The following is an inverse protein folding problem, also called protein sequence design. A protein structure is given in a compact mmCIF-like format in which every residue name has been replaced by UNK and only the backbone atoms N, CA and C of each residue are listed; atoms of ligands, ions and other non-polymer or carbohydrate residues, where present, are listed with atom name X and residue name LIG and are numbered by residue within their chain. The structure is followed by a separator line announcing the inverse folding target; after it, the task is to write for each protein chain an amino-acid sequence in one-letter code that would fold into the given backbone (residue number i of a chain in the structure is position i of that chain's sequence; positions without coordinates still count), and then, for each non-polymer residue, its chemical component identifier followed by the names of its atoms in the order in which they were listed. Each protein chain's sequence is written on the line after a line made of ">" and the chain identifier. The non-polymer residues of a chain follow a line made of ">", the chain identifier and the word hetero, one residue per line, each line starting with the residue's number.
data_IF_217724122428
#
_entry.id   IF_217724122428
#
_cell.length_a   1.000
_cell.length_b   1.000
_cell.length_c   1.000
_cell.angle_alpha   90.00
_cell.angle_beta   90.00
_cell.angle_gamma   90.00
#
_symmetry.space_group_name_H-M   'P 1'
#
loop_
_entity.id
_entity.type
_entity.pdbx_description
1 polymer ?
#
# COMPACT_ATOMS: atom_id res chain seq x y z
N UNK A 1 -28.50 2.37 -8.96
CA UNK A 1 -29.18 1.55 -7.40
C UNK A 1 -28.54 2.79 -6.48
N UNK A 2 -29.44 2.70 -5.75
CA UNK A 2 -29.33 4.00 -4.67
C UNK A 2 -28.05 3.12 -3.94
N UNK A 3 -27.48 3.39 -2.93
CA UNK A 3 -27.05 3.19 -1.65
C UNK A 3 -27.90 2.26 -1.00
N UNK A 4 -28.88 2.66 -0.80
CA UNK A 4 -29.52 1.36 0.50
C UNK A 4 -30.02 0.63 -0.35
N UNK A 5 -29.93 0.36 -1.60
CA UNK A 5 -30.46 -0.74 -2.27
C UNK A 5 -28.91 -1.57 -1.92
N UNK A 6 -28.16 -1.52 -2.28
CA UNK A 6 -26.76 -2.17 -2.66
C UNK A 6 -26.40 -3.15 -1.21
N UNK A 7 -26.90 -1.78 0.07
CA UNK A 7 -26.74 -2.18 1.51
C UNK A 7 -27.96 -3.69 1.83
N UNK A 8 -28.77 -3.40 1.50
CA UNK A 8 -29.70 -4.78 1.22
C UNK A 8 -29.40 -5.76 0.62
N UNK A 9 -28.59 -5.58 -0.47
CA UNK A 9 -28.48 -6.96 -0.90
C UNK A 9 -27.00 -7.48 -0.65
N UNK A 10 -26.44 -6.63 0.19
CA UNK A 10 -25.17 -7.07 0.61
C UNK A 10 -25.45 -8.02 1.92
N UNK A 11 -26.95 -7.42 2.79
CA UNK A 11 -27.03 -7.90 3.92
C UNK A 11 -27.92 -9.37 3.92
N UNK A 12 -28.67 -9.35 2.56
CA UNK A 12 -29.02 -11.06 1.78
C UNK A 12 -27.83 -11.80 1.86
N UNK A 13 -26.56 -11.24 0.76
CA UNK A 13 -25.53 -12.09 0.63
C UNK A 13 -25.22 -12.63 1.56
N UNK A 14 -24.68 -11.60 2.86
CA UNK A 14 -24.46 -12.16 4.35
C UNK A 14 -25.04 -13.24 5.06
N UNK A 15 -26.35 -12.96 4.94
CA UNK A 15 -27.03 -13.60 5.53
C UNK A 15 -27.07 -15.10 4.91
N UNK A 16 -27.26 -15.82 3.55
CA UNK A 16 -27.56 -16.79 3.17
C UNK A 16 -25.95 -17.44 2.08
N UNK A 17 -24.77 -16.75 2.85
CA UNK A 17 -23.80 -17.31 2.11
C UNK A 17 -22.25 -16.73 2.67
N UNK A 18 -22.53 -15.80 4.05
CA UNK A 18 -21.14 -15.20 4.60
C UNK A 18 -21.03 -15.03 5.94
N UNK A 19 -20.80 -16.14 6.14
CA UNK A 19 -19.83 -16.27 7.95
C UNK A 19 -18.83 -16.39 7.17
N UNK A 20 -18.32 -17.31 5.98
CA UNK A 20 -16.96 -17.27 6.07
C UNK A 20 -16.47 -15.81 5.32
N UNK A 21 -17.17 -15.26 4.64
CA UNK A 21 -16.69 -14.97 3.84
C UNK A 21 -16.14 -13.31 5.08
N UNK A 22 -17.44 -12.63 5.87
CA UNK A 22 -16.99 -11.71 6.88
C UNK A 22 -15.66 -11.99 7.35
N UNK A 23 -15.83 -13.19 7.76
CA UNK A 23 -14.69 -13.86 8.73
C UNK A 23 -13.07 -13.04 7.69
N UNK A 24 -13.33 -13.56 6.72
CA UNK A 24 -11.97 -13.41 5.96
C UNK A 24 -11.37 -11.93 5.78
N UNK A 25 -12.41 -11.08 5.79
CA UNK A 25 -12.51 -9.49 5.53
C UNK A 25 -12.36 -8.99 7.22
N UNK A 26 -12.14 -9.30 7.91
CA UNK A 26 -11.82 -8.94 9.37
C UNK A 26 -10.11 -9.50 9.72
N UNK A 27 -9.28 -9.83 9.50
CA UNK A 27 -8.49 -10.26 9.14
C UNK A 27 -7.88 -11.22 10.75
N UNK A 28 -8.57 -11.60 10.89
CA UNK A 28 -8.71 -12.83 12.07
C UNK A 28 -8.14 -14.26 11.10
N UNK A 29 -6.81 -14.72 11.38
CA UNK A 29 -6.20 -15.92 10.93
C UNK A 29 -7.62 -17.33 11.55
N UNK A 30 -8.47 -17.49 10.81
CA UNK A 30 -9.66 -18.92 11.04
C UNK A 30 -8.88 -19.93 10.22
N UNK A 31 -7.72 -20.60 10.29
CA UNK A 31 -7.33 -21.83 10.07
C UNK A 31 -5.77 -21.79 9.94
N UNK A 32 -5.23 -23.15 9.54
CA UNK A 32 -4.09 -23.59 9.38
C UNK A 32 -3.89 -23.09 8.53
N UNK A 33 -2.99 -22.85 7.36
CA UNK A 33 -2.51 -22.50 5.82
C UNK A 33 -2.93 -24.11 5.61
N UNK A 34 -3.27 -24.11 4.22
CA UNK A 34 -3.69 -25.29 3.41
C UNK A 34 -2.42 -25.90 2.96
N UNK A 35 -1.46 -25.57 2.37
CA UNK A 35 -0.17 -25.92 2.35
C UNK A 35 0.79 -24.98 2.90
N UNK A 36 2.05 -25.45 4.06
CA UNK A 36 2.49 -24.58 4.47
C UNK A 36 3.77 -24.17 3.61
N UNK A 37 4.08 -25.20 2.51
CA UNK A 37 5.02 -25.00 1.70
C UNK A 37 5.09 -23.59 0.68
N UNK A 38 3.73 -23.61 0.07
CA UNK A 38 2.78 -22.57 -0.29
C UNK A 38 3.32 -21.19 0.38
N UNK A 39 2.54 -21.28 1.63
CA UNK A 39 2.68 -20.18 2.47
C UNK A 39 4.21 -19.90 2.72
N UNK A 40 4.96 -20.75 2.96
CA UNK A 40 6.48 -20.23 3.42
C UNK A 40 6.96 -19.68 1.31
N UNK A 41 6.91 -20.23 0.55
CA UNK A 41 7.09 -19.36 -0.82
C UNK A 41 6.58 -17.85 -0.94
N UNK A 42 5.38 -18.01 -0.64
CA UNK A 42 4.19 -16.69 -0.88
C UNK A 42 5.34 -15.57 -0.05
N UNK A 43 5.73 -16.09 1.21
CA UNK A 43 5.91 -15.21 2.29
C UNK A 43 7.45 -14.70 1.17
N UNK A 44 8.34 -15.32 0.70
CA UNK A 44 9.89 -15.18 0.34
C UNK A 44 9.33 -14.65 -0.85
N UNK A 45 8.39 -14.94 -2.08
CA UNK A 45 8.42 -14.43 -3.44
C UNK A 45 7.89 -12.88 -2.49
N UNK A 46 7.29 -12.82 -2.03
CA UNK A 46 6.97 -11.38 -1.63
C UNK A 46 7.63 -10.08 -1.15
N UNK A 47 8.69 -10.87 -0.07
CA UNK A 47 9.63 -10.07 0.23
C UNK A 47 10.59 -9.77 -0.84
N UNK A 48 11.25 -11.06 -1.80
CA UNK A 48 11.89 -10.36 -2.90
C UNK A 48 11.42 -9.49 -3.99
N UNK A 49 10.20 -9.38 -3.84
CA UNK A 49 8.73 -8.49 -4.65
C UNK A 49 9.21 -7.12 -4.32
N UNK A 50 9.57 -6.99 -3.00
CA UNK A 50 9.75 -5.44 -2.70
C UNK A 50 10.89 -4.45 -3.16
N UNK A 51 10.22 -3.52 -3.65
CA UNK A 51 11.14 -2.67 -3.91
C UNK A 51 11.75 -1.45 -3.40
N UNK A 52 12.89 -1.40 -2.89
CA UNK A 52 13.49 -0.21 -2.03
C UNK A 52 13.52 0.91 -2.97
N UNK A 53 13.14 2.05 -2.89
CA UNK A 53 13.05 3.20 -3.86
C UNK A 53 13.94 4.14 -3.35
N UNK A 54 13.98 4.32 -1.85
CA UNK A 54 14.57 5.19 -1.47
C UNK A 54 14.99 4.50 0.16
N UNK A 55 16.50 4.90 0.65
CA UNK A 55 17.28 4.51 1.78
C UNK A 55 18.24 5.51 2.26
N UNK A 56 17.89 6.62 2.77
CA UNK A 56 18.51 7.89 3.30
C UNK A 56 19.33 7.72 4.54
N UNK A 57 20.29 7.74 5.09
CA UNK A 57 20.96 7.40 6.33
C UNK A 57 20.85 6.35 6.66
N UNK A 58 20.47 5.00 6.38
CA UNK A 58 20.13 4.05 6.37
C UNK A 58 18.95 4.13 8.00
N UNK A 59 17.68 4.57 7.18
CA UNK A 59 16.44 4.50 8.05
C UNK A 59 15.68 2.98 8.11
N UNK A 60 16.26 2.35 6.89
CA UNK A 60 15.98 0.79 7.23
C UNK A 60 17.24 -0.12 6.74
N UNK A 61 17.49 -1.08 7.39
CA UNK A 61 16.52 -1.85 8.36
C UNK A 61 15.93 -1.40 9.40
N UNK A 62 14.76 -1.46 10.13
CA UNK A 62 14.35 -0.71 11.21
C UNK A 62 15.25 -0.95 12.52
N UNK A 63 15.82 -0.32 13.61
CA UNK A 63 16.17 -0.57 14.69
C UNK A 63 15.35 -1.64 15.92
N UNK A 64 15.33 -3.33 15.88
CA UNK A 64 14.08 -3.23 16.69
C UNK A 64 14.38 -3.16 18.36
N UNK A 65 15.51 -2.15 18.57
CA UNK A 65 15.57 -2.37 19.93
C UNK A 65 14.78 -0.76 20.70
N UNK A 66 14.25 -0.31 19.55
CA UNK A 66 13.80 0.79 20.22
C UNK A 66 12.09 0.86 19.33
N UNK A 67 10.72 1.85 19.81
CA UNK A 67 9.29 1.22 19.41
C UNK A 67 9.14 2.12 18.16
N UNK A 68 8.36 1.46 17.70
CA UNK A 68 8.34 2.14 16.16
C UNK A 68 7.01 2.90 15.93
N UNK A 69 6.47 4.03 15.55
CA UNK A 69 5.23 4.43 15.58
C UNK A 69 4.22 4.24 13.87
N UNK A 70 3.33 3.22 13.90
CA UNK A 70 3.16 2.67 12.89
C UNK A 70 1.55 3.33 12.46
N UNK A 71 1.22 4.67 11.17
CA UNK A 71 0.16 5.27 11.05
C UNK A 71 -0.04 4.60 9.35
N UNK A 72 -0.93 5.16 9.45
CA UNK A 72 -2.09 4.69 7.97
C UNK A 72 -3.00 4.01 8.50
N UNK A 73 -4.27 3.78 7.60
CA UNK A 73 -5.17 2.84 7.90
C UNK A 73 -4.77 1.28 7.40
N UNK A 74 -4.17 1.61 6.11
CA UNK A 74 -3.87 0.57 5.58
C UNK A 74 -2.87 -0.81 6.55
N UNK A 75 -2.23 -0.41 7.01
CA UNK A 75 -1.80 -0.90 7.69
C UNK A 75 -2.38 -2.61 8.44
N UNK A 76 -3.72 -2.19 9.09
CA UNK A 76 -5.11 -3.13 9.13
C UNK A 76 -5.77 -3.53 8.09
N UNK A 77 -6.63 -2.40 7.50
CA UNK A 77 -6.65 -3.34 6.19
C UNK A 77 -6.13 -2.71 5.37
N UNK A 78 -5.14 -4.09 4.92
CA UNK A 78 -4.01 -4.60 4.19
C UNK A 78 -4.63 -4.72 2.56
N UNK A 79 -4.28 -4.28 1.63
CA UNK A 79 -4.63 -4.59 0.23
C UNK A 79 -3.85 -5.90 -0.24
N UNK A 80 -4.01 -7.06 0.40
CA UNK A 80 -3.51 -8.30 -0.45
C UNK A 80 -3.59 -8.88 -1.71
N UNK A 81 -4.44 -8.90 -1.79
CA UNK A 81 -4.53 -9.33 -3.52
C UNK A 81 -5.72 -8.24 -4.31
N UNK A 82 -4.96 -7.86 -5.39
CA UNK A 82 -6.31 -7.03 -6.48
C UNK A 82 -8.18 -7.95 -6.49
N UNK A 83 -8.37 -6.91 -7.32
CA UNK A 83 -9.76 -6.67 -7.57
C UNK A 83 -9.76 -7.33 -9.36
N UNK A 84 -11.13 -8.00 -9.28
CA UNK A 84 -11.68 -8.70 -10.81
C UNK A 84 -11.66 -10.03 -10.87
N UNK A 85 -11.87 -10.82 -12.10
CA UNK A 85 -11.97 -12.16 -12.13
C UNK A 85 -10.98 -13.02 -12.17
N UNK A 86 -9.55 -12.54 -12.19
CA UNK A 86 -8.48 -13.18 -11.70
C UNK A 86 -8.42 -12.75 -10.54
N UNK A 87 -8.78 -11.34 -9.47
CA UNK A 87 -8.86 -11.27 -8.20
C UNK A 87 -9.51 -11.73 -7.32
N UNK A 88 -9.73 -10.92 -6.10
CA UNK A 88 -10.71 -10.93 -5.37
C UNK A 88 -10.14 -12.73 -4.63
N UNK A 89 -9.48 -13.04 -4.54
CA UNK A 89 -9.18 -14.51 -4.18
C UNK A 89 -9.25 -14.85 -3.06
N UNK A 90 -10.06 -15.73 -2.40
CA UNK A 90 -10.27 -16.41 -1.27
C UNK A 90 -9.20 -17.08 -0.37
N UNK A 91 -8.10 -16.07 -0.07
CA UNK A 91 -7.51 -17.11 1.00
C UNK A 91 -7.86 -17.71 2.44
N UNK A 92 -6.96 -18.70 2.58
CA UNK A 92 -7.39 -19.20 4.06
C UNK A 92 -7.44 -18.06 4.91
N UNK A 93 -6.32 -17.37 4.77
CA UNK A 93 -6.06 -15.96 5.79
C UNK A 93 -5.09 -15.28 5.41
N UNK A 94 -4.82 -14.00 5.74
CA UNK A 94 -4.01 -13.17 5.33
C UNK A 94 -3.82 -12.06 6.61
N UNK A 95 -2.51 -11.92 6.39
CA UNK A 95 -1.55 -11.31 7.30
C UNK A 95 -0.81 -9.56 6.71
N UNK A 96 -1.74 -8.91 7.68
CA UNK A 96 -1.84 -7.51 7.58
C UNK A 96 -0.37 -6.79 8.57
N UNK A 97 -0.16 -5.37 7.99
CA UNK A 97 1.51 -5.10 8.80
C UNK A 97 1.43 -4.67 9.79
N UNK A 98 0.50 -5.09 10.50
CA UNK A 98 0.50 -5.07 11.81
C UNK A 98 1.06 -6.43 12.23
N UNK A 99 0.12 -7.50 11.79
CA UNK A 99 0.80 -8.72 12.58
C UNK A 99 1.96 -9.15 11.86
N UNK A 100 2.24 -8.76 10.79
CA UNK A 100 3.73 -9.09 10.48
C UNK A 100 4.78 -8.49 11.18
N UNK A 101 4.72 -7.19 11.41
CA UNK A 101 5.60 -6.45 12.55
C UNK A 101 5.49 -7.01 13.55
N UNK A 102 4.33 -7.41 14.29
CA UNK A 102 4.89 -7.99 15.47
C UNK A 102 5.39 -9.65 15.79
N UNK A 103 4.97 -10.09 14.53
CA UNK A 103 6.01 -11.57 14.36
C UNK A 103 7.37 -11.62 14.22
N UNK A 104 7.66 -10.28 13.67
CA UNK A 104 9.18 -10.16 13.23
C UNK A 104 10.08 -9.28 14.79
N UNK A 105 9.18 -8.99 15.89
CA UNK A 105 9.48 -8.79 16.99
C UNK A 105 9.56 -7.12 17.37
N UNK A 106 8.82 -6.89 16.33
CA UNK A 106 8.90 -5.27 15.93
C UNK A 106 7.82 -4.31 17.72
N UNK A 107 8.47 -3.54 17.95
CA UNK A 107 7.39 -2.98 19.41
C UNK A 107 6.80 -2.01 18.69
N UNK A 108 5.60 -2.19 18.46
CA UNK A 108 4.81 -0.72 17.95
C UNK A 108 4.30 0.01 19.42
N UNK A 109 3.63 1.08 18.83
CA UNK A 109 3.37 2.04 19.99
C UNK A 109 2.39 2.12 19.98
N UNK A 110 1.83 1.32 21.40
CA UNK A 110 0.50 0.94 21.92
C UNK A 110 -0.21 1.90 21.76
N UNK A 111 0.03 3.27 21.86
CA UNK A 111 -1.23 4.69 21.85
C UNK A 111 -1.28 4.46 20.27
N UNK A 112 -0.20 4.96 19.50
CA UNK A 112 -1.23 5.15 17.86
C UNK A 112 -1.37 3.83 17.64
N UNK A 113 -1.26 2.31 17.85
CA UNK A 113 -2.11 1.12 17.61
C UNK A 113 -3.40 1.21 17.80
N UNK A 114 -3.55 1.22 19.08
CA UNK A 114 -4.37 1.42 19.74
C UNK A 114 -5.77 2.52 19.33
N UNK A 115 -5.02 3.70 18.65
CA UNK A 115 -6.26 4.72 18.36
C UNK A 115 -6.50 4.44 16.69
N UNK A 116 -5.89 4.07 15.87
CA UNK A 116 -6.25 2.90 14.82
C UNK A 116 -7.07 1.82 14.98
N UNK A 117 -6.69 1.10 16.01
CA UNK A 117 -7.59 0.02 15.89
C UNK A 117 -9.27 0.33 16.76
N UNK A 118 -9.04 1.29 17.14
CA UNK A 118 -10.48 1.83 17.33
C UNK A 118 -11.10 2.99 16.43
N UNK A 119 -10.54 3.13 15.57
CA UNK A 119 -10.89 3.77 14.85
C UNK A 119 -11.34 3.19 13.28
N UNK A 120 -10.80 2.32 13.26
CA UNK A 120 -11.22 1.02 11.93
C UNK A 120 -11.83 -0.03 12.76
N UNK A 121 -12.29 -0.09 13.99
CA UNK A 121 -13.41 -1.17 14.09
C UNK A 121 -14.87 -0.22 14.11
N UNK A 122 -14.95 0.88 14.32
CA UNK A 122 -15.88 1.57 14.24
C UNK A 122 -16.71 1.70 13.44
N UNK A 123 -18.03 1.09 13.53
CA UNK A 123 -19.07 1.63 12.25
C UNK A 123 -18.98 2.15 11.51
N UNK A 124 -19.04 3.31 11.90
CA UNK A 124 -18.84 4.47 10.61
C UNK A 124 -17.52 4.15 10.18
N UNK A 125 -16.71 3.59 10.32
CA UNK A 125 -15.21 3.35 9.46
C UNK A 125 -14.87 2.14 8.44
N UNK A 126 -16.31 1.70 8.80
CA UNK A 126 -15.66 0.17 8.32
C UNK A 126 -15.80 0.51 6.62
N UNK A 127 -14.59 -0.03 6.14
CA UNK A 127 -14.39 -0.11 4.97
C UNK A 127 -16.17 -0.95 3.91
N UNK A 128 -16.18 -0.14 3.41
CA UNK A 128 -17.06 -0.30 2.52
C UNK A 128 -16.11 -1.62 0.92
N UNK A 129 -16.48 -3.29 1.50
CA UNK A 129 -15.37 -3.80 0.32
C UNK A 129 -15.60 -3.80 -0.96
N UNK A 130 -16.82 -2.94 -1.17
CA UNK A 130 -17.13 -2.88 -2.79
C UNK A 130 -17.79 -4.84 -3.15
N UNK A 131 -17.91 -4.99 -4.37
CA UNK A 131 -18.44 -5.83 -5.14
C UNK A 131 -18.02 -5.64 -6.49
N UNK A 132 -18.79 -6.77 -7.14
CA UNK A 132 -17.91 -7.03 -8.45
C UNK A 132 -18.04 -5.65 -9.85
N UNK A 133 -16.94 -5.01 -9.97
CA UNK A 133 -16.91 -3.36 -10.63
C UNK A 133 -16.52 -2.09 -10.09
N UNK A 134 -17.02 -2.54 -8.61
CA UNK A 134 -17.32 -1.47 -7.65
C UNK A 134 -17.00 -1.51 -6.12
N UNK A 135 -15.36 -2.27 -6.53
CA UNK A 135 -14.26 -2.31 -5.35
C UNK A 135 -13.42 -0.59 -5.12
N UNK A 136 -13.79 -0.52 -4.00
CA UNK A 136 -12.91 1.16 -3.83
C UNK A 136 -11.00 0.85 -3.75
N UNK A 137 -11.37 1.89 -4.48
CA UNK A 137 -9.35 2.05 -4.87
C UNK A 137 -8.46 2.59 -3.87
N UNK A 138 -9.32 2.87 -2.47
CA UNK A 138 -8.90 3.33 -1.27
C UNK A 138 -9.42 2.96 -0.09
N UNK A 139 -8.82 3.04 0.87
CA UNK A 139 -9.82 3.21 2.08
C UNK A 139 -9.73 4.59 2.82
N UNK A 140 -11.01 5.31 3.28
CA UNK A 140 -10.40 6.47 3.99
C UNK A 140 -9.78 6.43 4.95
N UNK A 141 -8.71 7.54 5.25
CA UNK A 141 -7.84 7.70 5.95
C UNK A 141 -8.12 8.23 7.61
N UNK A 142 -7.54 8.19 8.65
CA UNK A 142 -7.56 8.45 9.88
C UNK A 142 -7.69 9.86 9.92
N UNK A 143 -8.61 10.82 10.00
CA UNK A 143 -8.14 12.06 10.82
C UNK A 143 -6.92 11.94 11.75
N UNK A 144 -5.25 12.68 11.65
CA UNK A 144 -4.43 12.88 12.57
C UNK A 144 -4.47 14.46 13.36
N UNK A 145 -4.38 14.43 14.13
CA UNK A 145 -4.16 15.78 15.11
C UNK A 145 -2.53 15.56 15.58
N UNK A 146 -1.97 17.37 14.65
CA UNK A 146 -0.62 17.21 14.91
C UNK A 146 -0.09 17.07 16.58
N UNK A 147 -0.75 17.65 17.76
CA UNK A 147 0.09 17.12 18.79
C UNK A 147 0.37 15.47 19.30
N UNK A 148 -1.04 15.21 18.63
CA UNK A 148 -1.17 13.69 18.99
C UNK A 148 0.14 13.03 18.36
N UNK A 149 0.49 13.38 17.15
CA UNK A 149 1.84 12.94 16.22
C UNK A 149 2.75 13.41 16.48
N UNK A 150 2.96 14.53 17.60
CA UNK A 150 4.23 14.89 18.56
C UNK A 150 4.18 14.21 19.11
N UNK A 151 3.30 14.14 19.90
CA UNK A 151 3.12 12.91 21.61
C UNK A 151 3.70 11.52 20.87
N UNK A 152 3.72 10.96 20.09
CA UNK A 152 3.90 9.49 19.35
C UNK A 152 5.43 9.96 19.28
N UNK A 153 5.69 11.09 18.93
CA UNK A 153 7.08 11.02 18.25
C UNK A 153 8.36 11.06 19.39
N UNK A 154 7.62 11.94 20.77
CA UNK A 154 8.36 11.92 21.62
C UNK A 154 8.55 10.15 22.26
N UNK A 155 8.06 9.15 22.09
CA UNK A 155 8.08 7.69 22.54
C UNK A 155 9.11 6.65 21.33
N UNK A 156 9.07 7.29 19.99
CA UNK A 156 9.94 6.78 19.09
C UNK A 156 10.51 7.59 17.85
N UNK A 157 11.36 7.18 17.34
CA UNK A 157 12.11 7.69 16.94
C UNK A 157 11.99 7.98 15.00
N UNK A 158 11.32 6.75 14.74
CA UNK A 158 11.00 6.32 13.43
C UNK A 158 9.46 5.95 13.63
N UNK A 159 9.10 6.53 12.85
CA UNK A 159 7.82 6.47 11.90
C UNK A 159 7.47 5.46 10.79
N UNK A 160 6.54 4.64 10.61
CA UNK A 160 6.05 3.86 9.45
C UNK A 160 5.13 4.33 9.30
N UNK A 161 5.13 5.11 8.05
CA UNK A 161 3.55 5.75 7.36
C UNK A 161 2.96 4.48 6.20
N UNK A 162 2.22 3.95 6.35
CA UNK A 162 1.22 2.86 5.08
C UNK A 162 0.19 3.87 4.59
N UNK A 163 0.53 3.61 3.02
CA UNK A 163 -0.67 4.45 2.02
C UNK A 163 -0.86 2.91 1.05
N UNK A 164 -2.08 2.89 0.73
CA UNK A 164 -2.60 1.87 0.30
C UNK A 164 -3.63 2.18 -0.67
N UNK A 165 -3.65 1.50 -2.30
CA UNK A 165 -4.24 1.33 -3.19
C UNK A 165 -4.96 -0.12 -4.16
N UNK A 166 -5.76 0.06 -4.11
CA UNK A 166 -6.81 -1.05 -4.43
C UNK A 166 -5.95 -1.49 -6.31
N UNK A 167 -5.92 -2.57 -6.45
CA UNK A 167 -5.87 -2.64 -8.25
C UNK A 167 -6.32 -3.84 -8.64
N UNK A 168 -6.79 -3.98 -9.95
CA UNK A 168 -7.28 -4.86 -10.88
C UNK A 168 -8.26 -5.24 -12.01
N UNK A 169 -8.38 -5.91 -12.55
CA UNK A 169 -9.34 -5.54 -13.64
C UNK A 169 -10.83 -4.73 -13.36
N UNK A 170 -10.78 -3.74 -14.24
CA UNK A 170 -11.98 -2.75 -13.94
C UNK A 170 -11.53 -1.68 -12.83
N UNK A 171 -10.09 -1.42 -12.98
CA UNK A 171 -10.06 -0.66 -11.33
C UNK A 171 -8.93 -0.12 -11.71
N UNK A 172 -9.13 0.44 -13.11
CA UNK A 172 -7.61 1.33 -13.56
C UNK A 172 -7.41 2.89 -13.18
N UNK A 173 -6.05 3.39 -12.90
CA UNK A 173 -6.14 4.57 -12.09
C UNK A 173 -7.26 5.40 -12.78
N UNK A 174 -7.25 6.09 -12.10
CA UNK A 174 -8.27 7.77 -12.46
C UNK A 174 -7.13 9.00 -11.80
N UNK A 175 -7.09 9.95 -12.67
CA UNK A 175 -6.18 11.47 -11.93
C UNK A 175 -7.30 12.01 -10.63
N UNK A 176 -7.47 11.07 -10.00
CA UNK A 176 -7.89 11.59 -9.10
C UNK A 176 -7.70 10.92 -7.70
N UNK A 177 -7.86 11.82 -6.15
CA UNK A 177 -7.49 11.64 -5.18
C UNK A 177 -8.31 10.19 -4.64
N UNK A 178 -7.19 9.75 -4.08
CA UNK A 178 -7.44 7.93 -3.70
C UNK A 178 -7.36 7.03 -5.01
N UNK A 179 -7.18 7.43 -6.21
CA UNK A 179 -6.27 6.46 -6.97
C UNK A 179 -4.94 7.16 -7.24
N UNK A 180 -4.75 7.66 -8.32
CA UNK A 180 -3.66 8.23 -8.88
C UNK A 180 -2.82 9.11 -7.64
N UNK A 181 -3.60 10.23 -7.40
CA UNK A 181 -3.19 11.10 -6.72
C UNK A 181 -3.47 10.78 -4.98
N UNK A 182 -2.34 11.77 -4.15
CA UNK A 182 -2.77 11.79 -2.86
C UNK A 182 -4.51 12.10 -1.97
N UNK A 183 -4.84 11.14 -1.16
CA UNK A 183 -5.97 11.72 -0.64
C UNK A 183 -5.76 13.31 0.44
N UNK A 184 -6.63 14.19 0.40
CA UNK A 184 -6.26 15.21 1.38
C UNK A 184 -5.95 14.68 3.10
N UNK A 185 -6.51 13.53 3.57
CA UNK A 185 -6.12 12.82 4.76
C UNK A 185 -4.84 12.63 5.23
N UNK A 186 -4.46 11.63 3.67
CA UNK A 186 -2.98 10.81 3.07
C UNK A 186 -1.73 11.74 3.35
N UNK A 187 -2.34 13.25 2.60
CA UNK A 187 -1.23 14.36 2.56
C UNK A 187 -1.22 15.03 4.34
N UNK A 188 -2.15 15.35 4.82
CA UNK A 188 -2.35 15.82 5.97
C UNK A 188 -1.55 14.91 7.23
N UNK A 189 -1.74 13.41 7.07
CA UNK A 189 -0.90 12.44 7.82
C UNK A 189 0.68 12.82 7.74
N UNK A 190 1.26 12.34 6.03
CA UNK A 190 2.83 13.03 5.97
C UNK A 190 3.11 14.15 5.91
N UNK A 191 2.21 15.26 5.84
CA UNK A 191 2.58 16.49 6.45
C UNK A 191 3.10 16.37 8.30
N UNK A 192 1.31 15.72 9.28
CA UNK A 192 1.96 15.71 10.18
C UNK A 192 3.57 15.14 10.62
N UNK A 193 3.54 13.72 9.99
CA UNK A 193 4.73 12.92 10.61
C UNK A 193 5.44 13.39 10.03
N UNK A 194 5.78 13.49 8.76
CA UNK A 194 7.64 14.45 8.63
C UNK A 194 7.98 15.67 9.29
N UNK A 195 7.04 16.66 10.00
CA UNK A 195 7.31 17.60 10.93
C UNK A 195 7.29 17.31 11.96
N UNK A 196 7.13 15.41 12.27
CA UNK A 196 7.28 15.48 14.00
C UNK A 196 8.62 14.62 14.20
N UNK A 197 8.86 13.58 13.07
CA UNK A 197 9.93 12.43 13.35
C UNK A 197 10.89 12.76 12.56
N UNK A 198 12.37 12.16 12.97
CA UNK A 198 13.26 12.45 12.47
C UNK A 198 13.43 11.78 11.17
N UNK A 199 13.26 9.75 10.92
CA UNK A 199 13.04 9.24 10.80
C UNK A 199 12.04 8.64 10.03
N UNK A 200 11.16 8.65 9.25
CA UNK A 200 9.71 8.34 8.51
C UNK A 200 10.10 7.38 6.86
N UNK A 201 9.46 6.65 7.13
CA UNK A 201 9.85 5.20 6.64
C UNK A 201 8.09 5.54 5.72
N UNK A 202 8.17 5.50 4.51
CA UNK A 202 6.88 5.43 3.97
C UNK A 202 6.85 3.88 3.26
N UNK A 203 5.68 3.48 3.52
CA UNK A 203 5.85 2.03 2.83
C UNK A 203 4.00 1.98 1.74
N UNK A 204 4.58 1.75 0.41
CA UNK A 204 3.41 1.61 -0.25
C UNK A 204 2.91 0.65 -0.89
N UNK A 205 1.81 -0.01 -0.42
CA UNK A 205 0.81 -0.88 -0.26
C UNK A 205 -0.19 -0.69 -1.22
N UNK A 206 0.64 -0.90 -2.80
CA UNK A 206 -0.21 -0.54 -3.97
C UNK A 206 -0.18 -1.41 -5.35
N UNK A 207 -1.07 -1.45 -5.93
CA UNK A 207 -1.08 -2.62 -6.93
C UNK A 207 -1.00 -1.91 -8.51
N UNK A 208 -0.74 -0.62 -8.73
CA UNK A 208 -0.64 0.16 -9.93
C UNK A 208 0.06 1.02 -9.25
N UNK A 209 1.14 1.67 -10.08
CA UNK A 209 1.46 3.16 -10.15
C UNK A 209 0.87 4.20 -9.73
N UNK A 210 1.04 5.08 -8.49
CA UNK A 210 0.68 6.09 -8.11
C UNK A 210 1.29 7.22 -8.59
N UNK A 211 0.88 8.50 -8.34
CA UNK A 211 1.68 9.77 -8.36
C UNK A 211 2.87 10.19 -7.37
N UNK A 212 3.86 9.97 -7.98
CA UNK A 212 5.03 10.18 -7.12
C UNK A 212 5.93 11.86 -6.89
N UNK A 213 5.19 12.42 -7.83
CA UNK A 213 5.28 13.97 -7.58
C UNK A 213 4.62 14.78 -6.01
N UNK A 214 4.15 13.87 -5.55
CA UNK A 214 4.04 14.95 -3.95
C UNK A 214 4.74 13.88 -3.17
N UNK A 215 4.86 12.68 -3.37
CA UNK A 215 5.90 12.23 -2.16
C UNK A 215 7.46 12.56 -2.85
N UNK A 216 8.14 12.88 -3.58
CA UNK A 216 9.06 13.23 -4.00
C UNK A 216 9.27 14.52 -3.74
N UNK A 217 7.98 15.62 -3.64
CA UNK A 217 8.46 17.08 -2.68
C UNK A 217 8.24 17.19 -0.97
N UNK A 218 8.39 15.68 -0.32
CA UNK A 218 9.10 15.64 0.52
C UNK A 218 10.48 15.51 1.02
N UNK A 219 10.94 14.94 -0.17
CA UNK A 219 12.44 15.18 -0.09
C UNK A 219 13.03 14.73 0.64
N UNK A 220 14.10 15.25 1.63
CA UNK A 220 14.97 13.81 2.84
C UNK A 220 14.13 14.25 4.10
N UNK A 221 12.74 14.56 4.36
CA UNK A 221 11.45 14.54 5.04
C UNK A 221 11.07 12.83 4.94
N UNK A 222 10.90 12.22 4.66
CA UNK A 222 10.96 10.79 4.20
C UNK A 222 12.37 10.27 3.72
N UNK A 223 12.62 9.06 5.11
CA UNK A 223 14.04 8.87 4.77
C UNK A 223 14.09 7.67 4.51
N UNK A 224 13.02 6.47 4.03
CA UNK A 224 12.89 5.33 3.11
C UNK A 224 11.56 5.66 2.64
N UNK A 225 11.64 4.57 0.93
CA UNK A 225 10.81 4.53 0.41
C UNK A 225 10.45 3.33 -0.19
N UNK A 226 9.62 2.23 0.37
CA UNK A 226 9.41 0.86 0.18
C UNK A 226 8.15 0.21 -0.65
N UNK A 227 7.83 0.36 -1.75
CA UNK A 227 7.16 -0.23 -3.00
C UNK A 227 6.91 -1.30 -2.09
N UNK A 228 6.02 -1.99 -2.10
CA UNK A 228 5.56 -3.44 -1.26
C UNK A 228 4.47 -3.93 -1.83
N UNK A 229 3.67 -3.46 -2.98
CA UNK A 229 2.75 -4.23 -4.03
C UNK A 229 1.67 -4.71 -3.36
N UNK A 230 0.90 -5.50 -3.85
CA UNK A 230 -0.38 -6.22 -3.28
C UNK A 230 0.47 -7.73 -3.19
N UNK A 231 1.20 -8.29 -2.37
CA UNK A 231 1.89 -9.93 -1.77
C UNK A 231 1.29 -11.25 -1.90
N UNK A 232 -0.32 -11.29 -1.37
CA UNK A 232 -0.47 -12.03 -1.15
C UNK A 232 -0.97 -12.92 0.28
N UNK A 233 -1.83 -13.77 0.48
CA UNK A 233 -1.68 -14.17 2.01
C UNK A 233 -0.65 -13.60 3.19
N UNK A 234 0.70 -13.94 2.36
CA UNK A 234 1.61 -13.63 3.45
C UNK A 234 2.38 -12.21 3.72
N UNK A 235 1.64 -11.04 2.83
CA UNK A 235 2.14 -10.03 3.21
C UNK A 235 2.70 -9.11 3.61
N UNK A 236 1.84 -9.43 4.91
CA UNK A 236 2.26 -8.61 5.97
C UNK A 236 3.57 -9.03 6.40
N UNK A 237 3.55 -10.48 6.82
CA UNK A 237 5.57 -10.91 7.22
C UNK A 237 6.21 -10.62 5.78
N UNK A 238 6.04 -10.46 4.93
CA UNK A 238 6.91 -10.76 3.82
C UNK A 238 7.45 -8.79 3.70
N UNK A 239 6.90 -8.07 4.01
CA UNK A 239 6.86 -6.84 4.14
C UNK A 239 7.67 -6.49 5.79
N UNK A 240 7.26 -6.70 6.65
CA UNK A 240 8.12 -7.08 8.05
C UNK A 240 9.35 -7.63 7.39
N UNK A 241 9.61 -8.74 6.63
CA UNK A 241 11.12 -9.30 6.85
C UNK A 241 11.98 -8.14 6.19
N UNK A 242 11.53 -7.87 4.96
CA UNK A 242 11.81 -6.20 4.34
C UNK A 242 12.18 -4.98 5.42
N UNK A 243 11.26 -4.52 5.88
CA UNK A 243 11.11 -3.55 6.59
C UNK A 243 12.62 -3.88 8.24
N UNK A 244 12.49 -5.41 8.85
CA UNK A 244 13.49 -5.62 9.70
C UNK A 244 15.17 -6.22 9.29
N UNK A 245 15.06 -6.34 8.11
CA UNK A 245 16.32 -6.68 7.59
C UNK A 245 16.66 -8.11 7.37
N UNK A 246 15.42 -9.10 8.01
CA UNK A 246 16.06 -10.12 8.04
C UNK A 246 15.41 -10.55 6.24
N UNK A 247 15.33 -9.90 5.35
CA UNK A 247 15.47 -10.23 3.62
C UNK A 247 16.17 -9.07 3.49
N UNK A 248 17.21 -8.98 2.57
CA UNK A 248 17.52 -7.86 1.80
C UNK A 248 16.32 -7.56 0.98
N UNK A 249 16.32 -6.16 0.18
CA UNK A 249 15.19 -6.25 -0.52
C UNK A 249 16.24 -6.30 -2.25
N UNK A 250 15.35 -6.94 -2.96
CA UNK A 250 15.66 -7.70 -4.37
C UNK A 250 15.11 -7.39 -5.52
N UNK A 251 13.76 -6.79 -5.50
CA UNK A 251 12.74 -6.40 -6.12
C UNK A 251 12.99 -5.00 -7.10
N UNK A 252 12.71 -5.30 -8.43
CA UNK A 252 13.38 -4.34 -9.33
C UNK A 252 11.92 -3.75 -9.99
N UNK A 253 11.28 -2.31 -10.34
CA UNK A 253 10.53 -1.67 -10.74
C UNK A 253 10.43 -2.30 -12.15
N UNK A 254 9.41 -2.68 -12.30
CA UNK A 254 8.68 -3.05 -13.74
C UNK A 254 8.45 -2.17 -14.83
N UNK A 255 8.40 -0.51 -13.99
CA UNK A 255 7.84 0.24 -14.94
C UNK A 255 8.83 1.29 -14.28
N UNK A 256 8.87 2.67 -15.83
CA UNK A 256 9.56 3.80 -15.86
C UNK A 256 7.92 4.71 -14.67
N UNK A 257 8.85 5.46 -13.86
CA UNK A 257 8.34 6.35 -12.58
C UNK A 257 8.45 7.57 -13.57
N UNK A 258 7.88 8.34 -14.02
CA UNK A 258 7.88 9.89 -14.41
C UNK A 258 7.52 10.78 -13.37
N UNK A 259 8.00 12.21 -13.61
CA UNK A 259 8.14 13.02 -12.77
C UNK A 259 6.87 13.57 -12.23
N UNK A 260 6.16 13.36 -13.13
CA UNK A 260 4.66 13.84 -13.71
C UNK A 260 3.63 13.00 -14.61
N UNK A 261 2.60 13.30 -14.36
CA UNK A 261 1.55 12.30 -15.47
C UNK A 261 1.64 13.33 -16.42
N UNK A 262 2.72 14.29 -16.77
CA UNK A 262 2.36 15.28 -17.78
C UNK A 262 3.98 14.75 -18.56
N UNK A 263 4.85 14.14 -18.20
CA UNK A 263 5.71 13.32 -18.95
C UNK A 263 5.52 11.93 -19.31
N UNK A 264 4.32 11.78 -19.09
CA UNK A 264 4.13 10.01 -19.91
C UNK A 264 3.52 10.39 -21.13
N UNK A 265 3.70 9.56 -22.50
CA UNK A 265 3.59 9.90 -23.84
C UNK A 265 1.92 9.85 -24.43
N UNK A 266 1.70 8.77 -23.38
CA UNK A 266 0.19 8.41 -23.89
C UNK A 266 -0.59 8.97 -22.73
N UNK A 267 -1.03 10.07 -22.94
CA UNK A 267 -1.81 10.39 -21.50
C UNK A 267 -3.57 10.69 -21.88
N UNK A 268 -3.80 10.29 -23.44
CA UNK A 268 -5.13 10.24 -24.12
C UNK A 268 -5.83 8.93 -24.06
N UNK A 269 -4.94 7.42 -23.54
CA UNK A 269 -5.87 6.79 -23.79
C UNK A 269 -7.29 6.26 -23.27
N UNK A 270 -7.55 5.55 -23.65
CA UNK A 270 -9.26 5.45 -23.44
C UNK A 270 -10.17 5.80 -23.93
N UNK A 271 -10.09 6.15 -25.58
CA UNK A 271 -10.82 6.57 -26.31
C UNK A 271 -11.86 5.39 -27.16
N UNK A 272 -13.40 5.40 -25.88
CA UNK A 272 -13.70 4.31 -27.02
C UNK A 272 -14.58 4.07 -28.25
N UNK A 273 -14.26 5.03 -29.30
CA UNK A 273 -14.39 5.14 -30.61
C UNK A 273 -12.87 3.83 -31.30
N UNK A 274 -11.79 4.32 -30.99
CA UNK A 274 -10.77 3.93 -31.49
C UNK A 274 -9.80 3.79 -30.59
N UNK A 275 -8.31 3.35 -30.81
CA UNK A 275 -7.30 3.24 -29.72
C UNK A 275 -6.09 3.26 -30.84
N UNK A 276 -5.43 4.71 -30.45
CA UNK A 276 -4.24 5.12 -31.29
C UNK A 276 -2.95 4.96 -30.36
N UNK A 277 -1.79 4.15 -31.22
CA UNK A 277 -1.04 3.54 -30.58
C UNK A 277 -0.17 4.71 -30.98
N UNK A 278 0.08 5.63 -30.23
CA UNK A 278 0.84 6.68 -30.30
C UNK A 278 2.32 6.51 -29.95
N UNK A 279 2.52 5.89 -29.17
CA UNK A 279 4.05 5.34 -28.90
C UNK A 279 4.80 4.51 -29.68
N UNK A 280 4.09 3.72 -30.77
CA UNK A 280 4.54 3.03 -31.48
C UNK A 280 5.41 1.70 -30.35
N UNK A 281 6.68 1.12 -30.91
CA UNK A 281 7.76 0.77 -29.95
C UNK A 281 8.10 1.13 -29.22
N UNK A 282 8.23 2.57 -28.83
CA UNK A 282 8.84 3.45 -27.73
C UNK A 282 7.89 3.33 -26.64
N UNK A 283 7.41 2.32 -25.76
CA UNK A 283 6.36 2.02 -24.64
C UNK A 283 7.38 2.19 -23.21
N UNK A 284 7.03 2.49 -22.66
CA UNK A 284 7.28 2.73 -21.48
C UNK A 284 8.92 3.12 -21.43
N UNK A 285 9.89 2.35 -20.98
CA UNK A 285 11.27 2.58 -20.60
C UNK A 285 11.76 3.15 -21.71
N UNK A 286 11.33 2.31 -23.33
CA UNK A 286 11.85 2.85 -24.65
C UNK A 286 11.61 4.17 -24.92
N UNK A 287 10.57 5.02 -24.40
CA UNK A 287 10.25 6.27 -24.89
C UNK A 287 11.43 6.98 -23.55
N UNK A 288 11.63 6.62 -22.60
CA UNK A 288 11.95 7.79 -21.33
C UNK A 288 13.53 7.90 -22.04
N UNK A 289 14.40 6.11 -22.07
CA UNK A 289 15.73 6.20 -22.42
C UNK A 289 16.07 6.93 -23.76
N UNK A 290 14.87 7.13 -24.73
CA UNK A 290 15.39 7.65 -25.94
C UNK A 290 15.24 9.07 -26.15
N UNK A 291 14.23 9.40 -25.76
CA UNK A 291 13.63 10.82 -25.70
C UNK A 291 13.65 11.72 -24.74
N UNK A 292 13.38 11.57 -23.27
CA UNK A 292 13.28 12.18 -22.66
C UNK A 292 13.65 11.23 -20.92
N UNK A 293 15.21 11.35 -20.87
CA UNK A 293 15.66 10.66 -19.90
C UNK A 293 15.67 11.54 -18.57
N UNK A 294 14.97 13.19 -19.19
CA UNK A 294 15.35 14.45 -17.78
C UNK A 294 13.52 13.93 -17.00
N UNK A 295 13.02 13.22 -17.62
CA UNK A 295 12.03 13.57 -16.74
C UNK A 295 11.74 12.49 -16.16
N UNK A 296 12.65 11.06 -15.69
CA UNK A 296 12.28 10.10 -15.05
C UNK A 296 12.89 10.68 -13.69
N UNK A 297 12.21 9.86 -12.95
CA UNK A 297 12.01 9.85 -11.40
C UNK A 297 12.93 8.83 -11.00
N UNK A 298 12.38 7.81 -11.28
CA UNK A 298 12.67 6.49 -10.98
C UNK A 298 12.99 5.05 -12.45
N UNK A 299 14.02 5.11 -12.70
CA UNK A 299 13.98 4.24 -14.29
C UNK A 299 13.27 2.73 -13.88
N UNK A 300 13.18 2.38 -15.23
CA UNK A 300 12.81 0.58 -15.25
C UNK A 300 14.02 0.02 -14.46
N UNK A 301 13.47 -1.13 -14.01
CA UNK A 301 14.46 -2.07 -13.29
C UNK A 301 15.34 -1.15 -12.17
N UNK A 302 15.13 -0.32 -11.85
CA UNK A 302 15.20 0.73 -10.09
C UNK A 302 15.03 -0.40 -9.03
N UNK A 303 15.77 -0.16 -8.24
CA UNK A 303 16.11 -0.63 -6.30
C UNK A 303 17.22 -0.76 -6.25
N UNK A 304 16.89 -0.64 -4.59
CA UNK A 304 17.87 -0.32 -4.04
C UNK A 304 18.04 -1.93 -2.89
N UNK A 305 19.28 -2.43 -2.44
CA UNK A 305 19.58 -2.95 -1.54
C UNK A 305 20.42 -2.20 -0.34
N UNK A 306 20.54 -2.97 1.13
CA UNK A 306 21.07 -2.74 2.37
C UNK A 306 22.35 -2.80 2.00
#
# INVERSE_FOLDING_TARGET
>A
MTNWGYKAVRKVLQTFGGAELAQQQSGRITGEPGNPEVATLARRAGAESCVLLKNNNHALPLDLSAPVALFGRVQKNYFYVGNGSGGDVSAPYSINLVQGLVNAGVQLDSTVLAAYESWCTASVNDPDPGFWGHWPRYYAEMPVKQDWVQAAAKRCQTAVVVIGRSAGEDRENTLKKGSFYLTNKEKALLDAVTAAFQKVVLVLNIGSIMDFAEIDAYGDKISAILLAWQLGMESGNAVADVLTGQVNPSGRLTDTIAKTYADYPAQNFGNKAENRYTEDIFVGYRYFETFAPERVLYPFGYGLSY
#
